data_IF_503413647238
#
_entry.id   IF_503413647238
#
_cell.length_a   1.000
_cell.length_b   1.000
_cell.length_c   1.000
_cell.angle_alpha   90.00
_cell.angle_beta   90.00
_cell.angle_gamma   90.00
#
_symmetry.space_group_name_H-M   'P 1'
#
loop_
_entity.id
_entity.type
_entity.pdbx_description
1 polymer ?
#
# COMPACT_ATOMS: atom_id res chain seq x y z
N UNK A 1 40.45 -28.62 3.55
CA UNK A 1 39.19 -27.41 4.25
C UNK A 1 38.52 -26.91 3.50
N UNK A 2 37.24 -27.39 3.64
CA UNK A 2 36.20 -26.83 2.95
C UNK A 2 35.87 -25.02 3.12
N UNK A 3 36.06 -24.45 1.77
CA UNK A 3 35.99 -22.81 2.26
C UNK A 3 34.26 -22.70 1.64
N UNK A 4 33.48 -22.10 2.92
CA UNK A 4 32.06 -22.25 2.58
C UNK A 4 31.95 -21.04 1.24
N UNK A 5 31.06 -21.75 0.40
CA UNK A 5 30.57 -20.94 -1.14
C UNK A 5 29.70 -19.38 -0.48
N UNK A 6 30.35 -19.03 -0.61
CA UNK A 6 29.65 -17.18 -0.40
C UNK A 6 28.39 -17.41 -1.62
N UNK A 7 27.08 -17.49 -1.45
CA UNK A 7 25.98 -17.78 -2.13
C UNK A 7 26.36 -15.74 -2.22
N UNK A 8 26.49 -15.06 -3.39
CA UNK A 8 26.09 -13.94 -3.78
C UNK A 8 24.48 -13.79 -4.23
N UNK A 9 23.80 -13.10 -3.23
CA UNK A 9 22.04 -12.92 -3.86
C UNK A 9 22.45 -11.89 -4.76
N UNK A 10 22.18 -12.88 -5.75
CA UNK A 10 21.74 -11.56 -7.20
C UNK A 10 20.88 -10.37 -6.46
N UNK A 11 21.89 -8.85 -6.78
CA UNK A 11 21.32 -7.61 -6.62
C UNK A 11 19.50 -7.39 -7.40
N UNK A 12 19.33 -8.02 -6.39
CA UNK A 12 17.20 -7.88 -6.23
C UNK A 12 16.96 -6.20 -6.20
N UNK A 13 16.34 -5.72 -6.63
CA UNK A 13 15.63 -4.62 -6.57
C UNK A 13 15.64 -4.24 -5.16
N UNK A 14 15.57 -3.43 -4.25
CA UNK A 14 15.47 -3.45 -2.47
C UNK A 14 14.06 -3.14 -2.07
N UNK A 15 13.64 -3.84 -1.31
CA UNK A 15 12.40 -3.74 -0.60
C UNK A 15 12.25 -2.03 -0.57
N UNK A 16 10.61 -2.27 -1.02
CA UNK A 16 10.16 -0.74 -1.08
C UNK A 16 10.34 0.00 0.38
N UNK A 17 10.67 0.80 0.03
CA UNK A 17 10.59 1.51 2.00
C UNK A 17 9.22 2.19 2.25
N UNK A 18 8.45 2.01 2.69
CA UNK A 18 7.37 2.98 3.34
C UNK A 18 6.83 3.33 4.77
N UNK A 19 6.42 4.04 5.40
CA UNK A 19 5.55 3.67 6.30
C UNK A 19 4.39 3.81 6.59
N UNK A 20 3.92 2.82 7.34
CA UNK A 20 2.32 2.45 7.49
C UNK A 20 0.95 3.57 7.03
N UNK A 21 1.56 4.95 7.03
CA UNK A 21 0.51 5.88 6.71
C UNK A 21 0.96 6.01 4.93
N UNK A 22 1.94 5.89 4.93
CA UNK A 22 2.46 5.89 3.50
C UNK A 22 1.57 5.08 2.56
N UNK A 23 1.66 3.37 3.33
CA UNK A 23 0.97 2.25 2.50
C UNK A 23 -0.75 2.81 2.73
N UNK A 24 -1.09 3.01 3.19
CA UNK A 24 -2.57 3.76 3.65
C UNK A 24 -3.42 4.64 2.63
N UNK A 25 -2.40 5.76 2.49
CA UNK A 25 -2.62 6.72 1.50
C UNK A 25 -2.23 5.81 0.51
N UNK A 26 -1.26 5.55 -0.23
CA UNK A 26 -1.41 4.99 -1.64
C UNK A 26 -2.81 3.85 -2.15
N UNK A 27 -3.07 2.94 -1.20
CA UNK A 27 -4.33 2.48 -0.93
C UNK A 27 -5.24 3.12 -1.32
N UNK A 28 -5.75 4.13 -0.81
CA UNK A 28 -6.98 5.26 -0.80
C UNK A 28 -6.99 5.65 -2.55
N UNK A 29 -5.78 6.17 -2.54
CA UNK A 29 -5.69 6.58 -4.16
C UNK A 29 -6.00 5.37 -4.96
N UNK A 30 -5.27 4.30 -4.76
CA UNK A 30 -5.34 3.04 -5.76
C UNK A 30 -6.34 2.72 -5.95
N UNK A 31 -6.98 2.98 -4.86
CA UNK A 31 -8.92 2.39 -5.14
C UNK A 31 -9.54 3.30 -5.24
N UNK A 32 -9.34 5.03 -5.52
CA UNK A 32 -10.31 5.85 -6.29
C UNK A 32 -11.11 6.35 -4.64
N UNK A 33 -10.85 6.04 -3.40
CA UNK A 33 -11.40 6.37 -2.11
C UNK A 33 -12.00 7.90 -1.67
N UNK A 34 -10.87 8.74 -2.32
CA UNK A 34 -11.06 10.08 -1.55
C UNK A 34 -11.25 10.65 -2.83
N UNK A 35 -11.56 12.00 -2.96
CA UNK A 35 -11.61 12.91 -4.12
C UNK A 35 -11.09 14.34 -3.22
N UNK A 36 -10.89 14.50 -2.43
CA UNK A 36 -10.48 15.45 -1.63
C UNK A 36 -9.51 15.33 -0.63
N UNK A 37 -8.99 16.18 0.11
CA UNK A 37 -8.33 16.31 0.87
C UNK A 37 -8.99 15.80 2.84
N UNK A 38 -10.09 16.67 2.49
CA UNK A 38 -11.10 16.50 3.44
C UNK A 38 -11.73 14.79 3.87
N UNK A 39 -11.85 14.22 2.71
CA UNK A 39 -12.13 12.64 2.36
C UNK A 39 -10.87 12.20 2.51
N UNK A 40 -9.55 12.32 2.14
CA UNK A 40 -8.85 11.04 2.64
C UNK A 40 -8.66 11.55 4.18
N UNK A 41 -8.43 12.54 4.85
CA UNK A 41 -8.51 12.59 6.09
C UNK A 41 -9.49 11.47 6.89
N UNK A 42 -10.29 11.80 6.50
CA UNK A 42 -11.57 11.16 7.23
C UNK A 42 -11.34 9.64 7.13
N UNK A 43 -10.82 9.21 5.77
CA UNK A 43 -10.20 7.48 5.96
C UNK A 43 -9.20 7.37 6.81
N UNK A 44 -8.47 7.97 6.70
CA UNK A 44 -7.13 7.61 7.31
C UNK A 44 -7.33 7.86 9.23
N UNK A 45 -8.52 8.86 9.66
CA UNK A 45 -8.67 8.96 10.88
C UNK A 45 -9.73 7.78 11.15
N UNK A 46 -10.29 6.89 10.30
CA UNK A 46 -10.78 5.87 10.74
C UNK A 46 -10.31 4.84 10.66
N UNK A 47 -9.16 4.82 9.70
CA UNK A 47 -8.49 3.36 9.73
C UNK A 47 -7.22 3.17 11.07
N UNK A 48 -6.95 4.04 11.55
CA UNK A 48 -5.89 4.47 12.46
C UNK A 48 -6.65 4.52 13.92
N UNK A 49 -6.08 3.64 14.34
CA UNK A 49 -6.67 3.98 16.04
C UNK A 49 -5.89 5.00 16.47
N UNK A 50 -4.50 5.45 16.64
CA UNK A 50 -4.88 6.92 16.57
C UNK A 50 -4.64 8.11 15.33
N UNK A 51 -5.49 8.96 15.66
CA UNK A 51 -5.73 9.34 14.11
C UNK A 51 -4.55 10.48 13.77
N UNK A 52 -4.48 10.08 12.37
CA UNK A 52 -3.28 11.11 11.76
C UNK A 52 -3.70 12.17 11.97
N UNK A 53 -2.65 13.74 11.78
CA UNK A 53 -2.62 15.19 11.70
C UNK A 53 -2.65 15.11 9.95
N UNK A 54 -3.28 16.48 9.66
CA UNK A 54 -3.14 16.92 8.89
C UNK A 54 -2.08 17.24 8.02
N UNK A 55 -0.92 17.65 9.23
CA UNK A 55 0.63 18.00 9.12
C UNK A 55 1.20 16.06 8.73
N UNK A 56 0.91 15.34 9.18
CA UNK A 56 0.89 14.11 8.94
C UNK A 56 0.54 13.26 7.59
N UNK A 57 -0.41 13.96 7.04
CA UNK A 57 -0.96 13.48 5.63
C UNK A 57 0.16 13.75 4.67
N UNK A 58 -0.47 15.56 5.12
CA UNK A 58 0.07 16.43 3.72
C UNK A 58 2.21 15.98 3.79
N UNK A 59 2.66 15.12 4.81
CA UNK A 59 3.80 14.77 4.55
C UNK A 59 4.13 13.47 4.06
N UNK A 60 3.41 12.61 4.26
CA UNK A 60 2.98 11.57 3.79
C UNK A 60 2.73 11.30 1.82
N UNK A 61 1.60 12.82 1.48
CA UNK A 61 1.51 12.67 0.10
C UNK A 61 3.08 13.46 -0.29
N UNK A 62 3.72 14.21 0.35
CA UNK A 62 5.01 14.97 0.01
C UNK A 62 6.10 13.75 -0.71
N UNK A 63 6.23 13.03 0.79
CA UNK A 63 6.89 11.62 0.79
C UNK A 63 6.99 10.73 -0.84
N UNK A 64 5.54 10.26 -0.81
CA UNK A 64 4.66 9.02 -2.14
C UNK A 64 5.07 10.39 -3.38
N UNK A 65 4.92 11.86 -3.65
CA UNK A 65 5.39 12.26 -4.75
C UNK A 65 6.62 12.41 -4.83
N UNK A 66 7.81 12.34 -4.10
CA UNK A 66 8.85 12.70 -4.57
C UNK A 66 9.87 11.44 -4.68
N UNK A 67 9.49 10.45 -3.98
CA UNK A 67 10.08 8.90 -4.51
C UNK A 67 8.83 8.22 -5.87
N UNK A 68 8.17 9.07 -6.34
CA UNK A 68 7.66 8.85 -7.53
C UNK A 68 6.44 7.96 -7.77
N UNK A 69 6.12 7.43 -6.28
CA UNK A 69 4.64 6.13 -5.93
C UNK A 69 3.90 6.69 -6.43
N UNK A 70 3.72 7.92 -5.90
CA UNK A 70 2.11 8.52 -7.06
C UNK A 70 2.78 9.79 -8.02
N UNK A 71 1.87 10.47 -8.91
CA UNK A 71 1.83 11.44 -9.57
C UNK A 71 0.33 12.34 -9.57
N UNK A 72 0.41 13.21 -9.66
CA UNK A 72 -0.91 14.67 -10.13
C UNK A 72 -1.19 14.61 -11.25
N UNK A 73 -2.75 13.79 -11.34
CA UNK A 73 -3.29 13.79 -12.83
C UNK A 73 -3.67 14.89 -13.66
N UNK A 74 -4.09 16.18 -12.08
CA UNK A 74 -4.54 17.53 -13.04
C UNK A 74 -4.33 18.65 -11.95
N UNK A 75 -4.59 19.84 -12.25
CA UNK A 75 -4.41 20.85 -11.67
C UNK A 75 -5.04 20.71 -10.43
N UNK A 76 -6.83 19.88 -10.21
CA UNK A 76 -7.68 19.97 -9.07
C UNK A 76 -6.50 19.52 -7.77
N UNK A 77 -7.64 19.90 -6.56
CA UNK A 77 -6.88 20.57 -6.02
C UNK A 77 -6.73 18.72 -4.57
N UNK A 78 -7.19 17.67 -5.03
CA UNK A 78 -6.68 16.33 -4.72
C UNK A 78 -7.07 15.34 -5.95
N UNK A 79 -5.92 15.17 -6.94
CA UNK A 79 -6.14 14.34 -8.10
C UNK A 79 -5.22 13.42 -8.05
N UNK A 80 -4.60 12.57 -7.64
CA UNK A 80 -3.45 11.39 -7.24
C UNK A 80 -3.93 10.01 -8.29
N UNK A 81 -2.82 9.55 -9.14
CA UNK A 81 -2.89 8.43 -9.32
C UNK A 81 -1.72 7.27 -9.02
N UNK A 82 -1.47 6.07 -8.87
CA UNK A 82 -0.32 5.46 -8.22
C UNK A 82 0.07 5.48 -9.65
N UNK A 83 1.95 5.21 -9.54
CA UNK A 83 2.72 5.26 -10.91
C UNK A 83 2.63 3.27 -10.80
N UNK A 84 3.29 2.58 -11.72
CA UNK A 84 3.32 1.40 -11.85
C UNK A 84 4.62 0.88 -10.58
N UNK A 85 5.82 2.05 -10.70
CA UNK A 85 6.44 1.78 -9.17
C UNK A 85 5.46 1.57 -7.79
N UNK A 86 4.53 2.96 -7.64
CA UNK A 86 3.30 2.87 -6.86
C UNK A 86 2.99 1.50 -6.45
N UNK A 87 2.21 1.20 -7.41
CA UNK A 87 1.28 0.17 -7.72
C UNK A 87 1.84 -1.05 -7.08
N UNK A 88 3.51 -1.90 -7.50
CA UNK A 88 4.27 -1.93 -7.10
C UNK A 88 4.93 -2.63 -5.67
N UNK A 89 4.95 -1.42 -5.23
CA UNK A 89 5.65 -1.13 -3.71
C UNK A 89 4.15 -1.30 -3.03
N UNK A 90 2.91 -1.07 -2.98
CA UNK A 90 2.12 -1.06 -2.25
C UNK A 90 1.40 -2.26 -2.07
N UNK A 91 1.27 -2.90 -3.48
CA UNK A 91 1.10 -4.49 -3.27
C UNK A 91 1.82 -5.94 -3.02
N UNK A 92 3.38 -5.07 -3.00
CA UNK A 92 4.23 -5.80 -2.30
C UNK A 92 4.06 -5.98 -0.68
N UNK A 93 3.76 -4.46 -0.33
CA UNK A 93 3.99 -4.23 1.55
C UNK A 93 2.24 -4.78 1.87
N UNK A 94 1.61 -4.79 1.29
CA UNK A 94 -0.12 -4.96 1.43
C UNK A 94 -0.12 -6.50 1.69
N UNK A 95 0.83 -6.87 0.56
CA UNK A 95 0.90 -8.33 0.53
C UNK A 95 1.65 -9.33 1.93
N UNK A 96 2.70 -8.29 2.27
CA UNK A 96 3.68 -8.68 3.18
C UNK A 96 2.79 -8.84 4.62
N UNK A 97 2.16 -7.42 4.69
CA UNK A 97 1.25 -7.40 5.93
C UNK A 97 0.27 -8.53 6.47
N UNK A 98 -0.58 -8.55 5.26
CA UNK A 98 -1.75 -9.88 4.93
C UNK A 98 -0.90 -11.18 5.60
N UNK A 99 -0.06 -11.18 4.94
CA UNK A 99 0.68 -12.84 5.43
C UNK A 99 1.28 -12.63 6.91
N UNK A 100 1.87 -11.49 7.60
CA UNK A 100 2.15 -11.44 8.79
C UNK A 100 1.12 -11.39 9.66
N UNK A 101 -0.45 -10.75 9.33
CA UNK A 101 -1.64 -11.21 9.99
C UNK A 101 -1.87 -12.59 10.16
N UNK A 102 -1.75 -13.22 8.50
CA UNK A 102 -2.10 -14.77 8.61
C UNK A 102 -1.09 -15.76 9.98
N UNK A 103 0.55 -15.27 9.52
CA UNK A 103 0.74 -16.38 10.55
C UNK A 103 1.28 -15.93 11.69
N UNK A 104 0.85 -14.93 11.95
CA UNK A 104 0.85 -14.29 13.65
C UNK A 104 0.10 -14.64 14.16
N UNK A 105 -1.09 -15.48 14.03
CA UNK A 105 -2.20 -15.80 14.39
C UNK A 105 -3.22 -17.16 13.83
N UNK A 106 -2.65 -17.57 12.90
CA UNK A 106 -3.40 -18.94 12.02
C UNK A 106 -4.71 -19.07 12.07
N UNK A 107 -5.47 -17.53 12.01
CA UNK A 107 -6.65 -17.38 12.01
C UNK A 107 -7.22 -17.41 10.65
N UNK A 108 -6.60 -16.85 9.99
CA UNK A 108 -7.35 -16.31 8.56
C UNK A 108 -6.29 -17.47 7.48
N UNK A 109 -7.62 -18.76 7.02
CA UNK A 109 -6.85 -19.09 5.82
C UNK A 109 -6.63 -17.82 4.46
N UNK A 110 -5.30 -17.45 3.59
CA UNK A 110 -5.59 -15.85 2.97
C UNK A 110 -6.14 -16.88 1.91
N UNK A 111 -6.32 -18.09 1.42
CA UNK A 111 -7.47 -18.62 0.14
C UNK A 111 -8.38 -18.26 0.59
N UNK A 112 -9.23 -17.36 1.51
CA UNK A 112 -10.69 -17.44 1.82
C UNK A 112 -10.71 -15.66 1.43
N UNK A 113 -9.82 -15.07 1.57
CA UNK A 113 -9.76 -13.77 1.19
C UNK A 113 -8.82 -13.57 -0.29
N UNK A 114 -8.55 -14.09 -0.72
CA UNK A 114 -8.55 -14.37 -2.10
C UNK A 114 -9.48 -14.60 -2.59
N UNK A 115 -10.20 -15.64 -2.33
CA UNK A 115 -11.33 -15.86 -2.80
C UNK A 115 -12.49 -15.03 -2.88
N UNK A 116 -12.54 -14.11 -1.45
CA UNK A 116 -13.48 -13.21 -1.38
C UNK A 116 -13.16 -12.02 -2.40
N UNK A 117 -12.05 -11.89 -2.87
CA UNK A 117 -11.98 -11.23 -4.09
C UNK A 117 -12.19 -11.49 -5.69
N UNK A 118 -12.51 -12.83 -5.82
CA UNK A 118 -12.69 -13.49 -7.08
C UNK A 118 -14.35 -13.37 -7.46
N UNK A 119 -14.67 -13.57 -6.24
CA UNK A 119 -16.02 -13.80 -6.09
C UNK A 119 -16.91 -12.59 -6.76
N UNK A 120 -16.20 -12.12 -6.78
CA UNK A 120 -17.18 -10.92 -8.07
C UNK A 120 -16.99 -11.34 -9.38
N UNK A 121 -15.90 -11.70 -9.67
CA UNK A 121 -15.37 -12.36 -11.32
C UNK A 121 -16.46 -13.41 -11.87
N UNK A 122 -17.49 -13.91 -11.27
CA UNK A 122 -18.29 -14.75 -11.59
C UNK A 122 -19.36 -14.55 -11.84
N UNK A 123 -20.44 -13.78 -11.10
CA UNK A 123 -21.78 -13.21 -10.89
C UNK A 123 -22.10 -12.19 -12.36
N UNK A 124 -22.53 -12.70 -13.24
CA UNK A 124 -23.66 -12.46 -14.09
C UNK A 124 -25.03 -12.34 -13.88
N UNK A 125 -26.00 -11.97 -13.69
CA UNK A 125 -27.15 -11.57 -13.19
C UNK A 125 -27.87 -13.24 -13.52
#
# INVERSE_FOLDING_TARGET
>A
MSGADILAFPHSEPFPPAQVLDLAVSVAIGRDLARSETEMFALIKDWFLRPATVGELAASIRRLLDCGSIRRVSDGEFDFCLTPAGVEATTTLSGGMIRMIDRGRGYFKTAFLLQMLDLEKGKRP
#
